data_IF_296741346140
#
_entry.id   IF_296741346140
#
_cell.length_a   1.000
_cell.length_b   1.000
_cell.length_c   1.000
_cell.angle_alpha   90.00
_cell.angle_beta   90.00
_cell.angle_gamma   90.00
#
_symmetry.space_group_name_H-M   'P 1'
#
loop_
_entity.id
_entity.type
_entity.pdbx_description
1 polymer ?
#
# COMPACT_ATOMS: atom_id res chain seq x y z
N UNK A 1 -2.82 -18.49 -24.00
CA UNK A 1 -1.44 -17.77 -24.71
C UNK A 1 -1.84 -17.94 -26.30
N UNK A 2 -1.90 -17.04 -26.89
CA UNK A 2 -1.79 -16.91 -28.03
C UNK A 2 -0.65 -17.71 -29.59
N UNK A 3 -0.93 -18.85 -29.15
CA UNK A 3 0.59 -20.04 -29.91
C UNK A 3 -0.17 -19.54 -31.13
N UNK A 4 0.46 -19.67 -32.26
CA UNK A 4 -0.13 -20.67 -34.07
C UNK A 4 0.93 -21.62 -34.16
N UNK A 5 0.32 -22.87 -34.97
CA UNK A 5 0.93 -23.78 -35.25
C UNK A 5 1.36 -23.14 -37.02
N UNK A 6 2.42 -23.23 -37.21
CA UNK A 6 2.58 -23.60 -38.88
C UNK A 6 3.30 -24.89 -38.92
N UNK A 7 2.30 -25.48 -40.46
CA UNK A 7 2.68 -27.19 -40.29
C UNK A 7 3.21 -26.96 -41.99
N UNK A 8 4.33 -27.12 -42.36
CA UNK A 8 4.74 -28.34 -43.65
C UNK A 8 4.40 -29.37 -44.50
N UNK A 9 3.87 -28.80 -45.44
CA UNK A 9 3.55 -30.56 -46.44
C UNK A 9 4.20 -29.94 -47.66
N UNK A 10 4.57 -30.98 -47.98
CA UNK A 10 5.16 -31.32 -49.41
C UNK A 10 4.37 -32.06 -50.30
N UNK A 11 3.68 -31.61 -51.76
CA UNK A 11 2.96 -32.51 -52.55
C UNK A 11 3.89 -33.62 -53.07
N UNK A 12 3.39 -34.67 -53.12
CA UNK A 12 3.80 -35.31 -53.51
C UNK A 12 2.74 -36.59 -54.54
N UNK A 13 2.67 -36.44 -55.99
CA UNK A 13 1.49 -36.31 -56.76
C UNK A 13 -0.07 -35.92 -56.49
N UNK A 14 -0.49 -36.58 -55.64
CA UNK A 14 -1.99 -36.28 -55.15
C UNK A 14 -2.22 -36.47 -53.35
N UNK A 15 -1.06 -36.20 -53.50
CA UNK A 15 -1.24 -36.53 -51.88
C UNK A 15 -0.08 -35.35 -51.56
N UNK A 16 -0.69 -34.83 -50.00
CA UNK A 16 0.35 -34.04 -49.27
C UNK A 16 1.06 -34.62 -47.86
N UNK A 17 1.99 -34.71 -47.79
CA UNK A 17 3.02 -35.53 -46.60
C UNK A 17 3.64 -34.74 -45.90
N UNK A 18 3.08 -34.87 -44.79
CA UNK A 18 3.66 -33.86 -43.41
C UNK A 18 5.44 -34.12 -43.75
N UNK A 19 5.72 -32.68 -43.67
CA UNK A 19 7.52 -32.86 -43.58
C UNK A 19 8.14 -32.27 -41.97
N UNK A 20 7.30 -31.28 -41.75
CA UNK A 20 7.82 -30.27 -40.16
C UNK A 20 6.79 -29.44 -39.97
N UNK A 21 6.64 -29.49 -39.06
CA UNK A 21 5.79 -28.16 -38.14
C UNK A 21 6.64 -27.56 -36.65
N UNK A 22 5.98 -26.13 -36.65
CA UNK A 22 6.62 -25.05 -35.42
C UNK A 22 5.49 -24.45 -34.96
N UNK A 23 5.59 -24.18 -33.68
CA UNK A 23 5.07 -22.78 -33.08
C UNK A 23 5.35 -21.70 -32.97
N UNK A 24 4.86 -20.68 -33.11
CA UNK A 24 4.80 -19.30 -32.28
C UNK A 24 4.10 -18.56 -32.13
N UNK A 25 4.66 -17.77 -30.87
CA UNK A 25 4.16 -17.10 -30.39
C UNK A 25 4.03 -15.85 -30.37
N UNK A 26 3.13 -14.95 -30.83
CA UNK A 26 2.87 -13.34 -31.36
C UNK A 26 2.29 -12.52 -29.96
N UNK A 27 3.37 -11.48 -29.55
CA UNK A 27 2.96 -10.55 -29.09
C UNK A 27 3.62 -9.19 -28.87
N UNK A 28 3.88 -8.26 -27.99
CA UNK A 28 4.51 -6.98 -27.85
C UNK A 28 6.17 -7.10 -27.22
N UNK A 29 6.54 -6.34 -27.65
CA UNK A 29 8.04 -6.03 -26.35
C UNK A 29 7.07 -5.77 -25.54
N UNK A 30 8.00 -5.47 -24.46
CA UNK A 30 7.75 -4.97 -23.10
C UNK A 30 7.72 -3.04 -22.84
N UNK A 31 7.25 -2.56 -22.49
CA UNK A 31 6.91 -0.95 -22.17
C UNK A 31 7.49 -0.71 -21.19
N UNK A 32 8.23 0.29 -21.10
CA UNK A 32 9.26 1.24 -20.17
C UNK A 32 8.51 1.06 -18.79
N UNK A 33 8.73 0.20 -17.83
CA UNK A 33 8.20 0.15 -16.24
C UNK A 33 7.49 1.17 -15.84
N UNK A 34 6.85 1.63 -15.13
CA UNK A 34 6.32 2.98 -14.67
C UNK A 34 5.95 3.28 -13.26
N UNK A 35 5.44 4.22 -12.78
CA UNK A 35 5.46 4.46 -11.14
C UNK A 35 5.91 3.84 -10.41
N UNK A 36 7.38 3.51 -10.62
CA UNK A 36 8.03 2.28 -9.56
C UNK A 36 7.88 3.40 -7.87
N UNK A 37 7.46 3.02 -6.86
CA UNK A 37 7.91 3.20 -5.49
C UNK A 37 7.93 2.17 -4.63
N UNK A 38 9.37 2.10 -3.95
CA UNK A 38 9.16 1.30 -2.51
C UNK A 38 8.93 1.82 -1.07
N UNK A 39 8.71 1.04 0.03
CA UNK A 39 8.35 1.06 1.14
C UNK A 39 8.80 0.41 1.65
N UNK A 40 8.97 0.66 3.27
CA UNK A 40 9.24 -0.09 4.54
C UNK A 40 8.02 0.11 5.27
N UNK A 41 7.90 -1.16 5.01
CA UNK A 41 6.69 -1.31 6.57
C UNK A 41 7.43 -1.65 7.72
N UNK A 42 7.01 -0.44 8.94
CA UNK A 42 7.55 -0.37 10.44
C UNK A 42 7.41 -2.21 10.64
N UNK A 43 8.02 -2.88 11.37
CA UNK A 43 8.82 -3.98 11.98
C UNK A 43 8.31 -5.11 10.56
N UNK A 44 8.67 -4.67 9.48
CA UNK A 44 8.75 -5.73 8.00
C UNK A 44 10.50 -5.80 8.07
N UNK A 45 11.54 -6.76 7.58
CA UNK A 45 12.40 -6.64 7.67
C UNK A 45 13.14 -6.59 5.98
N UNK A 46 11.52 -6.32 5.24
CA UNK A 46 11.82 -5.98 3.50
C UNK A 46 11.47 -4.80 3.22
N UNK A 47 12.19 -4.44 2.67
CA UNK A 47 12.03 -3.30 1.22
C UNK A 47 10.76 -3.49 0.10
N UNK A 48 9.65 -3.13 0.33
CA UNK A 48 8.38 -3.86 -0.96
C UNK A 48 8.64 -2.42 -2.15
N UNK A 49 8.99 -2.99 -3.26
CA UNK A 49 8.90 -2.21 -4.40
C UNK A 49 7.74 -2.66 -5.52
N UNK A 50 7.24 -1.66 -6.20
CA UNK A 50 6.32 -2.14 -7.16
C UNK A 50 6.48 -1.29 -8.39
N UNK A 51 5.86 -1.61 -9.55
CA UNK A 51 5.57 -0.64 -10.24
C UNK A 51 4.60 -0.89 -11.71
N UNK A 52 4.20 -0.24 -12.01
CA UNK A 52 3.34 -0.11 -13.17
C UNK A 52 4.22 -1.05 -14.26
N UNK A 53 3.52 -2.46 -15.21
CA UNK A 53 4.38 -3.09 -15.76
C UNK A 53 4.03 -2.24 -17.74
N UNK A 54 3.20 -1.61 -17.83
CA UNK A 54 2.47 -0.94 -19.40
C UNK A 54 1.66 -1.98 -19.84
N UNK A 55 2.02 -2.37 -20.96
CA UNK A 55 0.74 -2.87 -21.61
C UNK A 55 1.33 -4.12 -21.79
N UNK A 56 -0.29 -5.10 -21.78
CA UNK A 56 -0.13 -6.68 -21.89
C UNK A 56 0.72 -6.75 -22.82
N UNK A 57 1.68 -7.61 -22.79
CA UNK A 57 2.98 -8.10 -23.76
C UNK A 57 2.23 -9.43 -24.78
N UNK A 58 1.47 -10.27 -23.90
CA UNK A 58 1.36 -11.39 -24.32
C UNK A 58 2.13 -12.56 -24.39
N UNK A 59 3.32 -12.22 -23.96
CA UNK A 59 4.33 -12.99 -23.88
C UNK A 59 5.24 -13.10 -22.21
N UNK A 60 5.44 -14.31 -22.05
CA UNK A 60 6.38 -14.77 -21.00
C UNK A 60 7.71 -13.46 -20.25
N UNK A 61 7.20 -12.26 -19.65
CA UNK A 61 7.71 -10.53 -19.71
C UNK A 61 8.15 -11.00 -17.91
N UNK A 62 9.67 -11.28 -17.81
CA UNK A 62 10.60 -11.02 -16.57
C UNK A 62 10.79 -9.69 -16.07
N UNK A 63 10.88 -9.68 -14.97
CA UNK A 63 11.17 -8.29 -14.39
C UNK A 63 12.05 -8.83 -13.28
N UNK A 64 13.15 -7.49 -13.27
CA UNK A 64 14.62 -7.34 -12.59
C UNK A 64 14.34 -6.22 -12.08
N UNK A 65 14.43 -5.89 -10.44
CA UNK A 65 15.00 -4.68 -9.90
C UNK A 65 16.13 -4.76 -9.39
N UNK A 66 16.72 -3.50 -10.06
CA UNK A 66 18.03 -3.08 -9.37
C UNK A 66 17.88 -2.19 -8.46
N UNK A 67 19.09 -2.22 -7.38
CA UNK A 67 19.63 -1.57 -5.97
C UNK A 67 21.05 -1.21 -6.42
N UNK A 68 21.21 -0.17 -6.91
CA UNK A 68 22.28 0.18 -6.80
C UNK A 68 22.77 0.98 -5.29
N UNK A 69 23.73 0.87 -4.07
CA UNK A 69 24.51 2.17 -3.36
C UNK A 69 24.86 3.36 -3.71
N UNK A 70 24.33 4.47 -3.79
CA UNK A 70 25.11 5.69 -4.16
C UNK A 70 25.75 5.96 -3.35
N UNK A 71 26.52 4.90 -2.17
CA UNK A 71 27.59 5.05 -1.06
C UNK A 71 28.57 4.36 -1.18
N UNK A 72 28.33 3.01 -1.45
CA UNK A 72 29.49 2.22 -2.19
C UNK A 72 29.39 1.68 -3.31
N UNK A 73 28.64 2.09 -3.89
CA UNK A 73 28.51 1.89 -5.87
C UNK A 73 28.34 0.10 -5.41
N UNK A 74 28.13 -0.56 -4.66
CA UNK A 74 27.59 -1.96 -4.37
C UNK A 74 26.15 -1.90 -5.52
N UNK A 75 26.36 -3.09 -6.39
CA UNK A 75 24.63 -2.94 -7.40
C UNK A 75 24.13 -4.59 -6.74
N UNK A 76 22.92 -4.40 -6.72
CA UNK A 76 22.22 -5.83 -6.45
C UNK A 76 20.99 -5.79 -7.41
N UNK A 77 20.66 -7.44 -8.02
CA UNK A 77 19.49 -7.69 -8.92
C UNK A 77 18.76 -8.31 -8.01
N UNK A 78 17.80 -8.22 -8.22
CA UNK A 78 16.41 -9.10 -7.94
C UNK A 78 15.56 -9.49 -9.03
N UNK A 79 15.36 -10.74 -9.39
CA UNK A 79 14.60 -11.44 -10.29
C UNK A 79 12.72 -11.08 -9.83
N UNK A 80 11.80 -10.73 -10.85
CA UNK A 80 10.44 -10.73 -9.85
C UNK A 80 9.73 -11.03 -10.84
N UNK A 81 8.76 -11.80 -10.96
CA UNK A 81 7.52 -11.90 -11.89
C UNK A 81 6.07 -10.96 -11.52
N UNK A 82 5.78 -10.01 -10.41
CA UNK A 82 4.71 -9.27 -9.89
C UNK A 82 5.48 -8.45 -8.27
N UNK A 83 5.35 -8.88 -7.36
CA UNK A 83 5.92 -7.54 -6.45
C UNK A 83 7.36 -8.81 -5.75
N UNK A 84 7.98 -7.95 -5.25
CA UNK A 84 9.22 -7.88 -4.92
C UNK A 84 9.87 -7.55 -3.43
N UNK A 85 10.00 -8.23 -2.93
CA UNK A 85 9.83 -8.42 -1.13
C UNK A 85 11.58 -8.47 -0.98
N UNK A 86 12.11 -7.78 -0.91
CA UNK A 86 14.04 -7.54 -1.06
C UNK A 86 14.33 -7.44 0.59
N UNK A 87 14.61 -8.60 1.65
CA UNK A 87 15.23 -8.60 2.69
C UNK A 87 16.29 -7.02 2.85
N UNK A 88 16.13 -6.41 4.08
CA UNK A 88 16.80 -5.26 4.17
C UNK A 88 18.30 -5.81 4.39
N UNK A 89 18.56 -7.29 4.95
CA UNK A 89 19.81 -7.52 5.41
C UNK A 89 20.73 -7.65 4.12
N UNK A 90 20.10 -7.11 2.65
CA UNK A 90 20.83 -7.47 1.77
C UNK A 90 21.47 -6.14 1.33
N UNK A 91 20.69 -4.81 1.62
CA UNK A 91 20.80 -3.73 1.74
C UNK A 91 22.27 -3.06 2.45
N UNK A 92 23.38 -3.45 2.28
CA UNK A 92 24.42 -3.24 3.30
C UNK A 92 24.97 -1.70 3.42
N UNK A 93 25.22 -1.56 1.88
CA UNK A 93 25.58 -0.28 1.01
C UNK A 93 25.36 1.32 1.82
N UNK A 94 24.84 0.98 2.76
CA UNK A 94 24.54 2.46 3.38
C UNK A 94 22.75 2.55 3.26
N UNK A 95 22.47 4.04 2.97
CA UNK A 95 21.31 4.81 3.34
C UNK A 95 20.31 4.99 2.03
N UNK A 96 21.43 5.94 0.77
CA UNK A 96 20.90 6.00 -0.36
C UNK A 96 21.02 5.21 -1.56
N UNK A 97 20.07 4.71 -2.19
CA UNK A 97 20.02 4.07 -3.44
C UNK A 97 19.68 4.88 -4.60
N UNK A 98 19.82 4.20 -6.07
CA UNK A 98 19.60 4.33 -7.01
C UNK A 98 18.77 3.01 -7.39
N UNK A 99 17.28 3.04 -7.61
CA UNK A 99 16.43 1.98 -7.68
C UNK A 99 16.10 2.05 -9.36
N UNK A 100 16.16 1.05 -9.98
CA UNK A 100 15.53 1.12 -11.34
C UNK A 100 14.78 -0.69 -11.95
N UNK A 101 13.76 -0.69 -12.72
CA UNK A 101 13.58 -1.92 -12.84
C UNK A 101 13.69 -2.23 -14.45
N UNK A 102 14.20 -3.49 -15.14
CA UNK A 102 13.84 -4.06 -16.01
C UNK A 102 13.24 -5.16 -16.88
N UNK A 103 12.25 -4.87 -17.43
CA UNK A 103 11.37 -5.34 -18.26
C UNK A 103 11.92 -6.18 -19.50
N UNK A 104 11.73 -7.69 -19.27
CA UNK A 104 12.17 -8.30 -20.65
C UNK A 104 11.52 -9.24 -21.33
N UNK A 105 11.20 -9.40 -22.19
CA UNK A 105 11.02 -10.89 -22.76
C UNK A 105 11.77 -10.75 -24.35
N UNK A 106 11.26 -12.04 -25.31
CA UNK A 106 11.63 -12.55 -26.07
C UNK A 106 11.93 -11.53 -27.29
N UNK A 107 10.97 -10.68 -27.74
CA UNK A 107 10.87 -9.47 -28.32
C UNK A 107 12.25 -8.26 -28.04
N UNK A 108 12.21 -8.07 -26.90
CA UNK A 108 13.27 -6.85 -26.38
C UNK A 108 13.14 -6.75 -24.95
N UNK A 109 13.91 -4.88 -24.30
CA UNK A 109 14.06 -5.17 -23.16
C UNK A 109 13.31 -3.73 -23.25
N UNK A 110 13.28 -3.07 -21.61
CA UNK A 110 12.78 -2.00 -21.39
C UNK A 110 13.41 -1.54 -20.12
N UNK A 111 13.26 -0.55 -19.63
CA UNK A 111 13.78 -0.15 -18.67
C UNK A 111 13.27 1.18 -17.86
N UNK A 112 12.41 1.23 -16.55
CA UNK A 112 12.12 2.03 -15.93
C UNK A 112 13.44 3.29 -15.62
N UNK A 113 12.60 4.63 -15.07
CA UNK A 113 13.32 5.78 -14.89
C UNK A 113 14.35 4.94 -13.63
N UNK A 114 15.43 5.84 -13.46
CA UNK A 114 15.90 5.62 -12.19
C UNK A 114 15.27 6.34 -10.87
N UNK A 115 15.13 5.53 -9.53
CA UNK A 115 14.35 6.39 -8.66
C UNK A 115 15.73 6.85 -7.57
N UNK A 116 15.62 7.58 -7.06
CA UNK A 116 16.93 7.60 -6.16
C UNK A 116 16.09 7.47 -4.37
N UNK A 117 16.29 7.11 -3.83
CA UNK A 117 15.20 6.93 -2.41
C UNK A 117 16.57 6.85 -1.57
N UNK A 118 16.52 7.44 -0.27
CA UNK A 118 16.72 7.13 1.03
C UNK A 118 15.84 6.72 2.22
N UNK A 119 16.18 5.23 2.61
CA UNK A 119 15.80 4.30 3.37
C UNK A 119 14.98 4.91 4.66
N UNK A 120 15.45 5.99 5.23
CA UNK A 120 14.52 5.88 6.46
C UNK A 120 13.14 6.87 6.03
N UNK A 121 13.28 7.84 4.90
CA UNK A 121 12.54 7.91 4.22
C UNK A 121 11.27 7.00 3.58
N UNK A 122 11.37 6.04 3.47
CA UNK A 122 10.64 5.14 2.81
C UNK A 122 9.62 4.07 4.10
N UNK A 123 10.55 4.75 5.63
CA UNK A 123 9.49 3.83 6.09
C UNK A 123 7.98 4.66 6.52
N UNK A 124 6.84 3.13 6.47
CA UNK A 124 5.57 3.49 6.93
C UNK A 124 5.35 3.12 8.28
N UNK A 125 5.09 4.11 8.93
CA UNK A 125 5.02 3.71 10.79
C UNK A 125 3.57 2.54 10.86
N UNK A 126 3.92 1.68 11.57
CA UNK A 126 2.64 0.81 12.26
C UNK A 126 1.44 1.22 12.39
N UNK A 127 0.10 0.73 11.66
CA UNK A 127 -0.99 1.01 11.72
C UNK A 127 -1.51 1.06 13.59
N UNK A 128 -2.21 2.69 13.46
CA UNK A 128 -2.48 2.40 15.39
C UNK A 128 -3.75 1.26 15.13
N UNK A 129 -4.21 0.89 16.73
CA UNK A 129 -5.22 0.90 16.71
C UNK A 129 -6.10 0.95 17.72
N UNK A 130 -7.72 0.81 17.50
CA UNK A 130 -8.55 1.76 17.77
C UNK A 130 -9.40 0.22 19.06
N UNK A 131 -8.35 0.94 20.66
CA UNK A 131 -9.56 -0.31 21.82
C UNK A 131 -10.58 -0.02 22.15
N UNK A 132 -11.07 1.07 22.31
CA UNK A 132 -12.71 1.61 22.90
C UNK A 132 -13.01 2.94 22.15
N UNK A 133 -14.16 2.70 21.97
CA UNK A 133 -15.35 3.77 21.96
C UNK A 133 -16.06 4.12 22.73
N UNK A 134 -16.45 5.33 23.17
CA UNK A 134 -17.44 5.11 24.43
C UNK A 134 -18.07 6.55 24.82
N UNK A 135 -19.25 7.23 24.76
CA UNK A 135 -20.37 8.27 25.17
C UNK A 135 -19.98 8.55 26.51
N UNK A 136 -20.02 9.60 27.05
CA UNK A 136 -20.16 10.26 28.40
C UNK A 136 -21.30 10.34 28.88
N UNK A 137 -21.86 9.65 30.26
CA UNK A 137 -23.47 9.10 30.65
C UNK A 137 -23.27 11.28 31.13
N UNK A 138 -23.34 12.23 30.32
CA UNK A 138 -23.67 13.29 31.16
C UNK A 138 -24.74 14.61 30.11
N UNK A 139 -25.41 15.68 30.77
CA UNK A 139 -25.87 16.40 30.06
C UNK A 139 -25.58 16.99 29.06
N UNK A 140 -24.33 17.32 28.49
CA UNK A 140 -23.98 17.23 26.68
C UNK A 140 -22.72 15.94 26.62
N UNK A 141 -23.93 14.44 26.30
CA UNK A 141 -22.61 13.56 25.85
C UNK A 141 -21.97 13.55 24.59
N UNK A 142 -20.73 13.19 24.76
CA UNK A 142 -19.52 13.40 24.06
C UNK A 142 -18.60 11.79 23.66
N UNK A 143 -18.51 11.76 22.69
CA UNK A 143 -17.86 10.51 22.24
C UNK A 143 -16.12 10.33 22.41
N UNK A 144 -15.98 9.53 22.98
CA UNK A 144 -14.34 9.17 23.11
C UNK A 144 -13.92 8.26 22.04
N UNK A 145 -12.79 8.70 21.59
CA UNK A 145 -12.39 7.15 21.04
C UNK A 145 -10.88 7.45 21.89
N UNK A 146 -10.64 6.19 21.83
CA UNK A 146 -9.40 5.79 22.49
C UNK A 146 -8.50 4.62 21.91
N UNK A 147 -7.43 5.17 21.12
CA UNK A 147 -6.59 4.15 20.56
C UNK A 147 -5.36 3.91 20.69
N UNK A 148 -4.66 3.09 20.40
CA UNK A 148 -2.98 3.26 20.86
C UNK A 148 -2.14 3.35 19.92
N UNK A 149 -1.10 3.78 20.06
CA UNK A 149 -0.05 4.18 18.58
C UNK A 149 1.10 2.64 19.21
N UNK A 150 1.19 2.34 17.85
CA UNK A 150 1.53 0.50 17.69
C UNK A 150 3.19 1.01 16.99
N UNK A 151 3.29 2.40 16.30
CA UNK A 151 4.73 2.32 16.01
C UNK A 151 5.74 3.00 17.06
N UNK A 152 7.08 2.86 17.04
CA UNK A 152 8.06 3.28 17.78
C UNK A 152 8.45 4.16 17.88
N UNK A 153 8.11 5.01 16.62
CA UNK A 153 8.80 6.36 16.03
C UNK A 153 8.16 7.57 17.03
N UNK A 154 8.93 8.41 17.34
CA UNK A 154 8.20 9.22 18.41
C UNK A 154 7.53 10.62 18.06
N UNK A 155 7.65 10.99 16.57
CA UNK A 155 7.10 12.09 16.29
C UNK A 155 6.37 11.67 15.48
N UNK A 156 5.11 11.54 15.12
CA UNK A 156 4.20 10.95 13.78
C UNK A 156 2.98 12.07 14.44
N UNK A 157 2.44 12.21 12.79
CA UNK A 157 1.15 13.10 12.63
C UNK A 157 0.28 11.49 12.41
N UNK A 158 -1.28 11.96 12.75
CA UNK A 158 -1.67 10.98 13.08
C UNK A 158 -3.28 11.66 12.31
N UNK A 159 -3.95 10.72 11.81
CA UNK A 159 -5.33 11.28 11.40
C UNK A 159 -6.50 10.78 12.01
N UNK A 160 -7.77 10.82 12.05
CA UNK A 160 -9.15 10.16 13.04
C UNK A 160 -10.06 10.24 11.75
N UNK A 161 -10.64 9.85 11.20
CA UNK A 161 -12.02 9.64 10.27
C UNK A 161 -13.00 9.29 10.96
N UNK A 162 -14.63 9.87 10.57
CA UNK A 162 -15.55 8.80 10.92
C UNK A 162 -16.35 9.19 9.80
N UNK A 163 -17.63 8.27 10.21
CA UNK A 163 -18.89 8.49 8.77
C UNK A 163 -20.05 7.93 9.60
N UNK A 164 -21.14 8.51 9.51
CA UNK A 164 -22.27 7.67 9.82
C UNK A 164 -22.43 6.48 8.99
N UNK A 165 -22.92 5.30 9.34
CA UNK A 165 -22.78 3.91 7.85
C UNK A 165 -24.00 4.33 7.39
N UNK A 166 -25.00 4.99 7.64
CA UNK A 166 -26.32 5.37 6.63
C UNK A 166 -25.24 6.30 5.83
N UNK A 167 -24.59 7.24 6.00
CA UNK A 167 -24.46 8.69 4.96
C UNK A 167 -23.37 8.15 3.87
N UNK A 168 -22.20 6.96 4.40
CA UNK A 168 -20.87 7.16 3.51
C UNK A 168 -20.16 8.23 3.39
N UNK A 169 -20.04 8.98 4.20
CA UNK A 169 -19.48 10.80 4.23
C UNK A 169 -18.58 10.99 5.01
N UNK A 170 -17.40 10.92 4.81
CA UNK A 170 -16.33 10.65 6.02
C UNK A 170 -16.07 12.42 6.31
N UNK A 171 -15.98 12.25 7.92
CA UNK A 171 -15.37 13.50 8.62
C UNK A 171 -13.91 12.74 8.99
N UNK A 172 -13.04 14.03 8.70
CA UNK A 172 -11.53 14.17 9.00
C UNK A 172 -11.29 14.57 10.02
N UNK A 173 -10.41 14.42 10.99
CA UNK A 173 -9.08 15.21 11.77
C UNK A 173 -8.10 14.88 12.00
N UNK A 174 -6.95 16.03 12.20
CA UNK A 174 -5.73 15.05 12.33
C UNK A 174 -4.66 16.59 13.12
N UNK A 175 -3.81 15.79 14.15
CA UNK A 175 -2.78 15.89 14.83
C UNK A 175 -1.83 15.48 15.15
N UNK A 176 -0.39 16.60 15.60
CA UNK A 176 1.01 16.26 15.94
C UNK A 176 0.80 15.38 17.27
N UNK A 177 1.45 14.13 17.11
CA UNK A 177 1.33 13.09 18.21
C UNK A 177 2.89 12.94 18.78
N UNK A 178 3.13 13.86 19.99
CA UNK A 178 4.58 13.53 20.38
C UNK A 178 4.43 12.84 22.00
N UNK A 179 4.74 11.47 21.99
CA UNK A 179 4.85 10.52 22.93
C UNK A 179 3.97 10.72 24.23
N UNK A 180 3.47 11.62 24.77
CA UNK A 180 3.34 11.98 26.55
C UNK A 180 1.96 11.82 26.84
N UNK A 181 0.78 12.03 25.61
CA UNK A 181 -0.36 11.80 25.98
C UNK A 181 -1.28 10.79 24.56
N UNK A 182 -1.45 10.07 25.26
CA UNK A 182 -2.57 9.88 23.91
C UNK A 182 -4.04 10.53 24.12
N UNK A 183 -4.15 10.84 22.34
CA UNK A 183 -5.01 12.06 22.33
C UNK A 183 -6.62 10.85 22.49
N UNK A 184 -7.38 11.41 23.25
CA UNK A 184 -8.23 11.13 24.17
C UNK A 184 -9.04 12.21 23.45
N UNK A 185 -9.89 11.94 22.10
CA UNK A 185 -10.65 12.56 21.57
C UNK A 185 -12.02 12.50 21.40
N UNK A 186 -12.51 14.06 21.55
CA UNK A 186 -14.23 14.11 22.22
C UNK A 186 -14.51 14.67 20.27
N UNK A 187 -16.32 13.83 20.69
CA UNK A 187 -16.93 14.13 19.09
C UNK A 187 -18.19 14.58 19.95
N UNK A 188 -19.12 15.60 19.66
CA UNK A 188 -20.34 15.72 19.49
C UNK A 188 -20.95 14.98 18.78
N UNK A 189 -21.50 13.61 18.69
CA UNK A 189 -21.92 13.13 17.99
C UNK A 189 -23.45 12.86 18.37
N UNK A 190 -23.90 12.58 17.53
CA UNK A 190 -25.90 12.20 17.01
C UNK A 190 -26.31 11.25 18.08
N UNK A 191 -27.04 11.32 18.59
CA UNK A 191 -27.81 10.07 19.16
C UNK A 191 -28.41 9.34 18.60
N UNK A 192 -28.44 7.84 18.98
CA UNK A 192 -28.75 6.73 18.44
C UNK A 192 -28.80 6.32 16.64
N UNK A 193 -27.21 6.52 16.87
CA UNK A 193 -26.41 6.38 15.39
C UNK A 193 -25.19 5.90 14.91
N UNK A 194 -25.39 5.16 14.37
CA UNK A 194 -23.84 4.21 14.02
C UNK A 194 -23.40 4.62 13.60
N UNK A 195 -21.85 5.19 13.61
CA UNK A 195 -20.69 5.13 13.33
C UNK A 195 -19.48 4.26 13.27
N UNK A 196 -18.94 4.37 11.70
CA UNK A 196 -17.21 3.94 11.50
C UNK A 196 -16.30 4.74 11.99
N UNK A 197 -15.02 4.48 13.14
CA UNK A 197 -14.45 5.13 13.39
C UNK A 197 -12.53 4.28 12.76
N UNK A 198 -12.02 5.26 12.15
CA UNK A 198 -10.76 4.75 11.73
C UNK A 198 -9.39 5.42 11.81
N UNK A 199 -8.18 5.28 12.56
CA UNK A 199 -7.10 6.49 12.36
C UNK A 199 -5.72 5.56 11.82
N UNK A 200 -5.20 6.46 11.12
CA UNK A 200 -3.85 5.90 10.61
C UNK A 200 -2.64 7.16 11.11
N UNK A 201 -1.31 6.54 10.45
CA UNK A 201 -0.07 7.72 10.70
C UNK A 201 1.13 7.72 10.30
N UNK A 202 1.44 9.25 9.74
CA UNK A 202 3.02 9.29 9.34
C UNK A 202 3.50 9.67 9.74
N UNK A 203 4.83 9.64 9.59
CA UNK A 203 6.37 10.37 10.12
C UNK A 203 6.22 12.20 9.79
N UNK A 204 6.50 12.57 10.85
CA UNK A 204 6.50 14.27 10.44
C UNK A 204 7.56 14.21 9.94
N UNK A 205 7.93 14.15 8.42
CA UNK A 205 9.12 14.22 7.58
C UNK A 205 8.52 14.53 6.24
N UNK A 206 9.57 15.24 5.49
CA UNK A 206 9.31 15.36 4.31
C UNK A 206 8.62 14.22 3.42
N UNK A 207 7.64 14.15 2.83
CA UNK A 207 7.45 13.42 1.73
C UNK A 207 6.96 11.86 2.51
N UNK A 208 6.49 11.75 3.70
CA UNK A 208 6.36 10.54 4.57
C UNK A 208 5.27 9.71 3.67
N UNK A 209 4.89 8.50 4.14
CA UNK A 209 3.89 7.71 3.48
C UNK A 209 2.98 7.81 4.91
N UNK A 210 2.17 7.58 4.26
CA UNK A 210 0.61 7.20 5.57
C UNK A 210 1.15 6.01 5.61
N UNK A 211 0.65 5.46 6.87
CA UNK A 211 -0.03 4.43 7.16
C UNK A 211 -0.95 3.76 6.59
N UNK A 212 -1.53 2.36 6.71
CA UNK A 212 -3.30 2.01 6.18
C UNK A 212 -3.98 2.46 7.23
N UNK A 213 -5.03 2.70 7.04
CA UNK A 213 -6.36 3.11 7.93
C UNK A 213 -6.34 1.79 8.93
N UNK A 214 -6.43 1.84 10.34
CA UNK A 214 -6.49 1.00 11.60
C UNK A 214 -7.88 0.69 10.55
N UNK A 215 -8.20 -0.99 11.43
CA UNK A 215 -9.01 -2.22 11.06
C UNK A 215 -10.69 -0.47 11.38
N UNK A 216 -12.05 -1.00 10.75
CA UNK A 216 -12.70 -0.27 10.77
C UNK A 216 -13.30 -0.94 12.33
N UNK A 217 -13.63 0.73 13.07
CA UNK A 217 -14.42 -0.13 14.26
C UNK A 217 -15.92 0.45 14.07
N UNK A 218 -16.48 0.42 14.71
CA UNK A 218 -18.09 0.68 14.42
C UNK A 218 -18.55 0.61 16.02
N UNK A 219 -18.95 1.78 16.44
CA UNK A 219 -20.26 1.97 17.68
C UNK A 219 -21.27 2.50 17.07
N UNK A 220 -22.18 2.42 17.76
CA UNK A 220 -23.85 3.05 17.81
C UNK A 220 -23.57 4.28 19.26
N UNK A 221 -24.04 5.17 19.22
CA UNK A 221 -24.40 6.27 20.06
C UNK A 221 -25.65 5.74 21.02
N UNK A 222 -25.40 6.38 22.17
CA UNK A 222 -26.83 5.76 23.04
C UNK A 222 -27.87 6.79 22.61
N UNK A 223 -29.21 6.78 22.70
CA UNK A 223 -29.74 7.41 22.61
C UNK A 223 -30.17 8.50 23.37
N UNK A 224 -30.39 9.70 23.02
CA UNK A 224 -30.42 11.28 23.64
C UNK A 224 -31.56 10.89 25.09
N UNK A 225 -30.87 11.03 26.36
CA UNK A 225 -31.33 10.90 27.37
C UNK A 225 -32.74 12.03 27.80
N UNK A 226 -33.67 11.56 27.78
CA UNK A 226 -35.15 12.41 28.56
C UNK A 226 -34.81 12.50 29.23
N UNK A 227 -34.83 14.06 29.95
CA UNK A 227 -34.52 14.95 30.83
C UNK A 227 -35.80 14.63 31.90
N UNK A 228 -34.89 14.08 33.10
CA UNK A 228 -36.18 13.59 34.04
C UNK A 228 -36.38 14.58 34.53
N UNK A 229 -38.22 15.11 34.49
CA UNK A 229 -39.08 16.72 35.07
C UNK A 229 -39.02 15.89 36.30
N UNK A 230 -38.41 15.61 36.96
CA UNK A 230 -38.72 15.30 38.53
C UNK A 230 -39.75 16.52 39.14
N UNK A 231 -41.39 16.22 38.97
CA UNK A 231 -42.55 17.04 39.76
C UNK A 231 -42.43 16.49 40.50
N UNK A 232 -41.80 18.09 41.63
CA UNK A 232 -42.03 18.05 43.15
C UNK A 232 -43.57 18.42 43.32
N UNK A 233 -44.56 17.68 43.50
CA UNK A 233 -45.29 18.08 44.27
C UNK A 233 -45.27 18.59 45.65
#
# INVERSE_FOLDING_TARGET
>A
KPFSTVICYAKCGHTDVLVCGTQFSAGYPPDSPTNLSCVIYEHSDHLTCTWDPGKHTYLSTKYILYLKSLQTEEEEAFPSDEILNIPLSKLQGGKLYAVWVQAKNVLGTAHSEHLQVNLEDLVIPATPIITKVETTDSSSPKTIIHWQKQTSFENVYCEERYKVLADQTWHMKGWNINVTNVPHMEYYLESNTEYEFQVRCRLIRAQSYWSGWSVPFVYSTPEAGVPSWSSRS
#
